data_IF_084847311675
#
_entry.id   IF_084847311675
#
_cell.length_a   1.000
_cell.length_b   1.000
_cell.length_c   1.000
_cell.angle_alpha   90.00
_cell.angle_beta   90.00
_cell.angle_gamma   90.00
#
_symmetry.space_group_name_H-M   'P 1'
#
loop_
_entity.id
_entity.type
_entity.pdbx_description
1 polymer ?
#
# COMPACT_ATOMS: atom_id res chain seq x y z
N UNK A 1 -33.52 2.18 -30.46
CA UNK A 1 -33.21 2.88 -29.02
C UNK A 1 -32.26 2.83 -28.42
N UNK A 2 -32.69 1.40 -27.24
CA UNK A 2 -31.96 0.96 -26.17
C UNK A 2 -30.42 0.45 -26.42
N UNK A 3 -30.39 0.20 -27.90
CA UNK A 3 -28.86 -0.23 -28.34
C UNK A 3 -27.82 0.88 -28.23
N UNK A 4 -28.52 1.61 -28.44
CA UNK A 4 -27.80 3.29 -29.07
C UNK A 4 -27.32 3.89 -27.95
N UNK A 5 -27.99 4.05 -26.74
CA UNK A 5 -28.46 4.22 -24.97
C UNK A 5 -27.33 3.15 -24.32
N UNK A 6 -27.11 2.43 -24.44
CA UNK A 6 -26.09 1.48 -23.66
C UNK A 6 -24.67 1.59 -24.87
N UNK A 7 -24.50 2.08 -25.95
CA UNK A 7 -23.30 1.94 -26.74
C UNK A 7 -22.83 3.29 -26.33
N UNK A 8 -23.75 4.25 -26.07
CA UNK A 8 -23.40 5.83 -25.21
C UNK A 8 -23.44 5.56 -23.89
N UNK A 9 -23.05 4.66 -22.96
CA UNK A 9 -23.14 4.53 -21.76
C UNK A 9 -21.50 3.45 -21.92
N UNK A 10 -21.73 2.68 -22.01
CA UNK A 10 -20.33 1.88 -22.80
C UNK A 10 -19.10 3.14 -22.92
N UNK A 11 -19.27 3.45 -23.92
CA UNK A 11 -18.50 4.90 -24.15
C UNK A 11 -18.12 5.88 -23.38
N UNK A 12 -18.87 6.53 -22.43
CA UNK A 12 -19.00 7.14 -21.63
C UNK A 12 -17.77 6.47 -20.20
N UNK A 13 -18.45 5.56 -19.84
CA UNK A 13 -17.55 4.04 -19.07
C UNK A 13 -16.35 4.20 -19.57
N UNK A 14 -15.97 3.65 -20.40
CA UNK A 14 -14.98 3.47 -20.67
C UNK A 14 -13.88 4.51 -21.31
N UNK A 15 -14.32 5.40 -21.58
CA UNK A 15 -13.84 7.17 -21.76
C UNK A 15 -13.25 7.33 -19.93
N UNK A 16 -14.25 7.34 -18.96
CA UNK A 16 -13.80 7.40 -17.79
C UNK A 16 -13.07 6.69 -16.94
N UNK A 17 -13.27 5.09 -17.46
CA UNK A 17 -12.18 4.33 -16.94
C UNK A 17 -10.23 4.71 -17.48
N UNK A 18 -10.28 5.08 -18.59
CA UNK A 18 -9.17 5.46 -19.73
C UNK A 18 -8.45 6.70 -18.96
N UNK A 19 -9.28 7.73 -18.74
CA UNK A 19 -8.53 8.95 -18.07
C UNK A 19 -8.52 8.57 -16.48
N UNK A 20 -9.57 8.11 -15.32
CA UNK A 20 -8.93 7.61 -14.34
C UNK A 20 -7.83 6.88 -14.21
N UNK A 21 -7.67 6.04 -15.31
CA UNK A 21 -6.25 5.13 -15.23
C UNK A 21 -5.35 6.07 -15.32
N UNK A 22 -5.42 6.83 -16.71
CA UNK A 22 -4.02 7.66 -16.65
C UNK A 22 -3.92 8.51 -15.89
N UNK A 23 -4.64 9.52 -15.03
CA UNK A 23 -4.50 10.27 -14.08
C UNK A 23 -4.04 9.82 -12.94
N UNK A 24 -4.90 8.75 -12.50
CA UNK A 24 -4.12 7.87 -11.07
C UNK A 24 -2.67 7.54 -11.21
N UNK A 25 -2.34 6.64 -12.55
CA UNK A 25 -0.68 6.36 -12.63
C UNK A 25 -0.25 7.80 -13.06
N UNK A 26 -0.38 8.95 -12.88
CA UNK A 26 0.34 9.77 -13.20
C UNK A 26 0.40 10.53 -11.96
N UNK A 27 -0.81 10.79 -10.90
CA UNK A 27 -0.41 10.82 -9.65
C UNK A 27 0.49 10.12 -8.73
N UNK A 28 0.19 8.54 -8.75
CA UNK A 28 1.20 8.17 -8.46
C UNK A 28 2.78 8.03 -8.90
N UNK A 29 2.98 8.39 -10.05
CA UNK A 29 4.07 8.70 -10.18
C UNK A 29 4.41 10.42 -9.28
N UNK A 30 4.17 11.39 -9.64
CA UNK A 30 4.11 12.57 -8.67
C UNK A 30 4.73 12.13 -7.31
N UNK A 31 3.69 11.29 -6.70
CA UNK A 31 4.04 11.19 -5.29
C UNK A 31 5.32 10.59 -4.61
N UNK A 32 5.52 9.74 -5.91
CA UNK A 32 6.65 8.98 -6.06
C UNK A 32 8.05 10.12 -5.92
N UNK A 33 8.21 10.62 -7.05
CA UNK A 33 8.61 11.54 -7.35
C UNK A 33 9.36 12.95 -6.06
N UNK A 34 7.81 13.14 -5.59
CA UNK A 34 7.88 14.05 -4.45
C UNK A 34 8.71 13.79 -3.33
N UNK A 35 8.40 12.50 -2.71
CA UNK A 35 8.43 11.86 -1.64
C UNK A 35 9.40 10.74 -1.57
N UNK A 36 10.72 10.75 -2.38
CA UNK A 36 11.36 9.47 -3.16
C UNK A 36 11.91 8.53 -1.95
N UNK A 37 11.97 9.18 -0.73
CA UNK A 37 11.80 8.15 0.67
C UNK A 37 11.83 8.82 2.15
N UNK A 38 10.42 9.23 2.15
CA UNK A 38 10.08 9.55 3.97
C UNK A 38 10.64 8.23 4.10
N UNK A 39 11.45 8.28 4.97
CA UNK A 39 11.55 6.58 5.98
C UNK A 39 10.48 6.58 6.80
N UNK A 40 9.84 5.35 6.24
CA UNK A 40 8.35 5.27 7.04
C UNK A 40 8.30 4.28 8.20
N UNK A 41 8.66 5.78 9.26
CA UNK A 41 8.20 5.62 10.77
C UNK A 41 6.86 4.57 11.11
N UNK A 42 7.10 3.44 11.47
CA UNK A 42 6.05 2.91 12.05
C UNK A 42 5.47 3.02 13.34
N UNK A 43 4.80 2.95 14.05
CA UNK A 43 4.38 3.34 15.10
C UNK A 43 3.36 2.29 15.52
N UNK A 44 3.68 1.96 17.16
CA UNK A 44 2.75 0.61 17.80
C UNK A 44 1.20 0.89 17.74
N UNK A 45 0.94 -0.28 17.17
CA UNK A 45 -0.67 -0.62 16.87
C UNK A 45 -0.79 0.21 15.57
N UNK A 46 0.10 0.41 14.31
CA UNK A 46 -0.20 0.81 12.97
C UNK A 46 -0.69 -0.64 12.74
N UNK A 47 -1.50 -0.73 11.48
CA UNK A 47 -1.68 -1.71 10.81
C UNK A 47 -1.12 -1.33 9.19
N UNK A 48 -0.44 -2.37 8.82
CA UNK A 48 0.72 -2.50 7.99
C UNK A 48 0.36 -3.82 6.90
N UNK A 49 1.05 -3.77 5.68
CA UNK A 49 1.40 -4.89 4.80
C UNK A 49 2.51 -5.35 5.10
N UNK A 50 2.37 -6.71 4.81
CA UNK A 50 3.67 -8.14 4.89
C UNK A 50 4.38 -8.02 3.44
N UNK A 51 5.14 -7.77 3.18
CA UNK A 51 5.61 -7.77 1.34
C UNK A 51 6.17 -9.57 1.82
N UNK A 52 5.60 -9.97 0.90
CA UNK A 52 5.72 -11.58 0.50
C UNK A 52 6.44 -11.46 -0.90
N UNK A 53 7.29 -11.78 -1.34
CA UNK A 53 8.04 -11.98 -3.13
C UNK A 53 7.12 -12.77 -3.86
N UNK A 54 6.87 -13.62 -3.00
CA UNK A 54 5.97 -15.08 -3.56
C UNK A 54 4.52 -14.62 -4.18
N UNK A 55 4.24 -13.77 -3.49
CA UNK A 55 2.49 -12.78 -3.67
C UNK A 55 2.59 -11.69 -4.24
N UNK A 56 1.80 -11.27 -5.22
CA UNK A 56 1.65 -10.00 -5.29
C UNK A 56 0.82 -9.18 -4.22
N UNK A 57 0.75 -7.76 -4.31
CA UNK A 57 1.23 -6.84 -3.32
C UNK A 57 -0.25 -6.60 -2.97
N UNK A 58 -1.26 -6.77 -3.94
CA UNK A 58 -2.82 -7.07 -3.52
C UNK A 58 -3.22 -8.76 -2.38
N UNK A 59 -2.35 -9.56 -2.85
CA UNK A 59 -2.20 -10.50 -1.70
C UNK A 59 -1.70 -10.64 -0.35
N UNK A 60 -0.82 -9.48 -0.13
CA UNK A 60 -0.07 -9.19 0.71
C UNK A 60 -0.84 -9.36 2.11
N UNK A 61 -0.12 -9.86 3.09
CA UNK A 61 -0.84 -10.01 4.34
C UNK A 61 -0.86 -8.57 5.51
N UNK A 62 -1.90 -8.50 5.93
CA UNK A 62 -2.10 -7.21 6.82
C UNK A 62 -1.26 -8.00 8.69
N UNK A 63 -0.65 -6.81 9.07
CA UNK A 63 -0.28 -7.14 10.65
C UNK A 63 -0.87 -5.97 11.18
N UNK A 64 -0.28 -6.14 12.47
CA UNK A 64 -0.71 -5.02 13.20
C UNK A 64 1.12 -5.07 14.33
N UNK A 65 1.52 -3.71 13.87
CA UNK A 65 3.05 -3.53 14.97
C UNK A 65 2.75 -3.51 16.34
N UNK A 66 3.07 -4.31 16.97
CA UNK A 66 2.85 -4.80 18.33
C UNK A 66 4.20 -3.86 19.13
N UNK A 67 5.74 -4.16 18.63
CA UNK A 67 6.62 -4.05 18.92
C UNK A 67 7.47 -3.06 18.25
N UNK A 68 8.66 -2.01 18.37
CA UNK A 68 9.54 -1.67 17.47
C UNK A 68 10.95 -2.13 18.24
N UNK A 69 11.58 -2.69 17.10
CA UNK A 69 12.94 -3.22 17.34
C UNK A 69 13.94 -2.35 17.21
N UNK A 70 14.35 -1.38 17.90
CA UNK A 70 15.76 -0.42 17.32
C UNK A 70 17.09 -0.76 17.68
N UNK A 71 18.32 -0.20 17.09
CA UNK A 71 19.41 -0.90 17.10
C UNK A 71 20.49 0.28 18.01
N UNK A 72 21.33 -0.25 18.20
CA UNK A 72 22.54 0.46 19.05
C UNK A 72 22.38 2.44 18.96
N UNK A 73 21.73 2.80 17.70
CA UNK A 73 22.12 3.77 16.99
C UNK A 73 20.25 4.54 17.02
N UNK A 74 19.67 3.86 17.79
CA UNK A 74 18.28 4.40 17.80
C UNK A 74 17.57 4.47 16.76
N UNK A 75 18.10 3.65 15.60
CA UNK A 75 17.49 3.70 14.31
C UNK A 75 16.52 2.12 14.07
N UNK A 76 15.24 2.22 13.52
CA UNK A 76 14.50 1.41 12.98
C UNK A 76 14.89 0.35 12.47
N UNK A 77 14.61 -1.38 13.13
CA UNK A 77 15.79 -1.85 11.52
C UNK A 77 14.53 -3.12 11.23
N UNK A 78 13.30 -3.04 12.78
CA UNK A 78 12.62 -4.55 12.26
C UNK A 78 11.18 -3.94 13.13
N UNK A 79 10.32 -4.67 13.16
CA UNK A 79 8.92 -4.56 13.93
C UNK A 79 8.92 -6.22 14.22
N UNK A 80 7.76 -6.12 15.47
CA UNK A 80 7.22 -7.67 15.78
C UNK A 80 5.66 -7.08 15.41
N UNK A 81 5.16 -7.81 14.80
CA UNK A 81 4.46 -7.71 14.22
C UNK A 81 3.48 -8.88 14.24
N UNK A 82 1.77 -8.62 14.99
CA UNK A 82 0.82 -9.74 15.08
C UNK A 82 -0.38 -9.83 13.45
N UNK A 83 0.07 -11.22 13.41
CA UNK A 83 -0.74 -11.55 12.37
C UNK A 83 -1.81 -12.05 13.11
N UNK A 84 -3.11 -12.79 11.99
CA UNK A 84 -4.10 -13.12 12.33
C UNK A 84 -3.67 -14.78 13.72
N UNK A 85 -2.32 -15.75 13.27
CA UNK A 85 -2.25 -16.76 14.00
C UNK A 85 -0.75 -16.54 14.56
N UNK A 86 -0.09 -15.57 14.43
CA UNK A 86 1.12 -15.87 15.12
C UNK A 86 1.89 -14.17 15.09
N UNK A 87 2.49 -14.21 16.48
CA UNK A 87 3.39 -12.39 16.38
C UNK A 87 4.86 -13.19 15.70
N UNK A 88 5.28 -12.29 14.63
CA UNK A 88 6.30 -12.52 13.63
C UNK A 88 7.00 -11.38 13.62
N UNK A 89 8.36 -11.68 13.50
CA UNK A 89 9.40 -10.44 13.57
C UNK A 89 10.06 -10.23 12.04
N UNK A 90 9.66 -8.94 11.27
CA UNK A 90 10.05 -9.11 10.09
C UNK A 90 10.94 -7.51 10.14
N UNK A 91 11.84 -7.26 9.22
CA UNK A 91 12.88 -6.06 9.20
C UNK A 91 12.13 -5.00 8.37
N UNK A 92 12.17 -3.54 8.39
CA UNK A 92 11.60 -2.50 7.79
C UNK A 92 11.00 -2.26 6.36
N UNK A 93 12.24 -2.93 6.29
CA UNK A 93 12.30 -3.06 4.44
C UNK A 93 11.29 -3.81 3.67
N UNK A 94 10.47 -5.14 4.51
CA UNK A 94 9.65 -5.64 3.79
C UNK A 94 8.31 -5.49 4.55
N UNK A 95 8.24 -4.28 5.32
CA UNK A 95 7.05 -3.77 6.00
C UNK A 95 6.49 -2.10 4.81
N UNK A 96 4.88 -2.58 4.50
CA UNK A 96 4.18 -1.20 3.82
C UNK A 96 3.22 -0.77 4.86
N UNK A 97 3.44 0.80 5.21
CA UNK A 97 2.05 1.10 5.45
C UNK A 97 0.74 1.18 4.48
N UNK A 98 -0.49 1.15 4.87
CA UNK A 98 -1.58 1.15 4.21
C UNK A 98 -1.52 2.28 3.46
N UNK A 99 -2.39 2.51 2.15
CA UNK A 99 -1.91 3.40 1.43
C UNK A 99 -3.16 4.18 1.69
N UNK A 100 -4.21 4.28 3.00
CA UNK A 100 -5.39 4.23 3.25
C UNK A 100 -4.98 5.81 4.09
N UNK A 101 -5.39 7.12 3.75
CA UNK A 101 -5.56 8.36 4.43
C UNK A 101 -6.29 8.13 5.99
N UNK A 102 -5.43 8.73 6.57
CA UNK A 102 -5.93 8.91 8.26
C UNK A 102 -7.25 9.85 8.03
#
# INVERSE_FOLDING_TARGET
MLIKQFNYRERLLNNFWRQWRKDYLLNLKSVHIVNPTKETEFKINDIILIHDDRLPRSLWKLGKVVEILTGRDKKVRACAIKTENSIIKRPVQLLHNLEIPN
#
